data_IF_844345195016
#
_entry.id   IF_844345195016
#
_cell.length_a   1.000
_cell.length_b   1.000
_cell.length_c   1.000
_cell.angle_alpha   90.00
_cell.angle_beta   90.00
_cell.angle_gamma   90.00
#
_symmetry.space_group_name_H-M   'P 1'
#
loop_
_entity.id
_entity.type
_entity.pdbx_description
1 polymer ?
#
# COMPACT_ATOMS: atom_id res chain seq x y z
N UNK A 1 14.24 7.43 -13.45
CA UNK A 1 12.83 7.73 -14.17
C UNK A 1 11.70 7.53 -13.38
N UNK A 2 10.36 8.83 -13.30
CA UNK A 2 9.42 8.63 -11.79
C UNK A 2 8.87 6.61 -12.38
N UNK A 3 8.55 6.44 -11.08
CA UNK A 3 7.58 4.86 -10.86
C UNK A 3 6.48 5.82 -11.26
N UNK A 4 6.42 6.62 -10.36
CA UNK A 4 4.55 7.50 -10.91
C UNK A 4 4.48 8.83 -11.43
N UNK A 5 3.79 9.25 -12.14
CA UNK A 5 3.69 10.64 -12.98
C UNK A 5 2.02 10.86 -13.01
N UNK A 6 2.23 11.76 -12.31
CA UNK A 6 0.73 12.37 -12.75
C UNK A 6 0.72 13.46 -13.07
N UNK A 7 -0.14 14.21 -14.33
CA UNK A 7 -0.44 15.44 -15.02
C UNK A 7 -1.77 15.99 -15.49
N UNK A 8 -1.76 16.96 -14.64
CA UNK A 8 -2.87 18.02 -14.50
C UNK A 8 -4.32 16.98 -13.96
N UNK A 9 -3.71 16.25 -12.81
CA UNK A 9 -4.81 15.63 -12.58
C UNK A 9 -6.32 17.00 -12.15
N UNK A 10 -7.32 16.55 -12.50
CA UNK A 10 -8.81 16.77 -12.28
C UNK A 10 -9.37 15.67 -11.15
N UNK A 11 -9.89 16.20 -10.11
CA UNK A 11 -10.83 15.06 -9.21
C UNK A 11 -11.58 16.07 -8.40
N UNK A 12 -12.86 15.63 -8.77
CA UNK A 12 -14.13 16.14 -8.36
C UNK A 12 -15.16 15.34 -7.20
N UNK A 13 -15.86 15.40 -6.33
CA UNK A 13 -16.72 14.45 -5.77
C UNK A 13 -18.37 15.03 -5.48
N UNK A 14 -19.20 15.39 -6.29
CA UNK A 14 -20.07 16.10 -6.66
C UNK A 14 -20.16 17.47 -6.73
N UNK A 15 -20.07 18.60 -5.83
CA UNK A 15 -19.88 19.91 -5.69
C UNK A 15 -18.98 20.38 -5.32
N UNK A 16 -17.36 19.41 -4.50
CA UNK A 16 -16.71 19.29 -3.83
C UNK A 16 -15.45 19.20 -5.00
N UNK A 17 -14.95 20.35 -5.16
CA UNK A 17 -13.15 19.94 -5.93
C UNK A 17 -12.06 19.23 -5.16
N UNK A 18 -11.61 18.19 -5.38
CA UNK A 18 -10.92 18.07 -4.58
C UNK A 18 -9.34 17.85 -5.69
N UNK A 19 -9.00 17.85 -6.60
CA UNK A 19 -7.50 17.97 -7.23
C UNK A 19 -8.12 18.98 -8.27
N UNK A 20 -7.17 20.39 -8.55
CA UNK A 20 -7.08 20.87 -10.12
C UNK A 20 -6.06 21.01 -10.54
N UNK A 21 -5.70 20.73 -11.49
CA UNK A 21 -4.46 20.71 -12.51
C UNK A 21 -3.29 20.01 -11.61
N UNK A 22 -3.68 19.29 -10.81
CA UNK A 22 -2.17 18.35 -9.61
C UNK A 22 -1.27 17.74 -10.70
N UNK A 23 -0.44 18.03 -10.57
CA UNK A 23 0.89 17.28 -11.05
C UNK A 23 2.01 16.54 -10.21
N UNK A 24 2.45 15.76 -10.34
CA UNK A 24 3.75 15.17 -9.26
C UNK A 24 3.90 14.34 -9.52
N UNK A 25 5.65 14.19 -9.86
CA UNK A 25 6.11 12.47 -10.33
C UNK A 25 6.77 12.55 -8.65
N UNK A 26 6.90 11.01 -8.51
CA UNK A 26 7.66 10.28 -7.74
C UNK A 26 8.68 9.33 -8.00
N UNK A 27 9.74 9.48 -7.86
CA UNK A 27 10.99 8.56 -8.35
C UNK A 27 10.99 7.27 -7.59
N UNK A 28 11.87 6.18 -8.63
CA UNK A 28 11.95 4.61 -8.05
C UNK A 28 12.62 5.04 -6.77
N UNK A 29 12.21 4.07 -5.68
CA UNK A 29 13.14 3.76 -4.74
C UNK A 29 12.96 4.81 -3.36
N UNK A 30 12.09 5.80 -3.46
CA UNK A 30 11.90 7.01 -3.08
C UNK A 30 10.41 6.82 -1.57
N UNK A 31 11.11 7.40 -0.77
CA UNK A 31 9.91 7.15 0.63
C UNK A 31 9.60 8.61 0.47
N UNK A 32 8.00 8.84 0.17
CA UNK A 32 7.41 10.02 -0.31
C UNK A 32 6.00 10.02 0.88
N UNK A 33 5.98 11.08 1.99
CA UNK A 33 4.66 11.36 2.73
C UNK A 33 4.01 12.53 1.86
N UNK A 34 2.66 11.77 2.23
CA UNK A 34 1.56 12.95 1.81
C UNK A 34 1.13 13.39 3.19
N UNK A 35 1.21 14.72 3.72
CA UNK A 35 0.27 14.91 4.92
C UNK A 35 -0.75 16.05 4.62
N UNK A 36 -1.63 16.40 5.44
CA UNK A 36 -3.00 17.72 5.17
C UNK A 36 -3.45 17.33 5.92
N UNK A 37 -4.61 18.59 5.88
CA UNK A 37 -5.96 18.04 6.61
C UNK A 37 -6.93 17.34 6.10
N UNK A 38 -7.84 16.80 7.19
CA UNK A 38 -8.81 15.61 6.83
C UNK A 38 -9.74 15.91 5.95
N UNK A 39 -10.48 15.27 4.41
CA UNK A 39 -11.05 15.65 3.64
C UNK A 39 -10.28 16.38 2.29
N UNK A 40 -8.65 16.52 2.69
CA UNK A 40 -8.38 17.44 1.54
C UNK A 40 -7.73 16.15 0.01
N UNK A 41 -8.28 15.17 0.06
CA UNK A 41 -7.93 14.06 -1.06
C UNK A 41 -6.62 12.97 -1.05
N UNK A 42 -5.99 12.91 0.68
CA UNK A 42 -5.37 12.43 0.80
C UNK A 42 -5.14 10.89 -0.15
N UNK A 43 -6.49 10.25 0.78
CA UNK A 43 -6.89 8.85 0.22
C UNK A 43 -7.14 8.71 -1.54
N UNK A 44 -7.82 9.76 -1.53
CA UNK A 44 -8.10 9.86 -3.27
C UNK A 44 -7.11 9.87 -4.41
N UNK A 45 -5.93 10.59 -3.95
CA UNK A 45 -4.47 10.53 -4.34
C UNK A 45 -4.11 9.04 -4.55
N UNK A 46 -3.88 8.35 -3.03
CA UNK A 46 -3.57 7.03 -3.15
C UNK A 46 -4.12 5.96 -3.79
N UNK A 47 -5.61 6.27 -3.59
CA UNK A 47 -6.79 5.43 -4.74
C UNK A 47 -6.45 5.93 -6.53
N UNK A 48 -5.85 7.01 -6.83
CA UNK A 48 -5.78 7.06 -8.29
C UNK A 48 -4.24 6.98 -8.43
N UNK A 49 -3.15 6.72 -7.74
CA UNK A 49 -1.53 6.27 -7.60
C UNK A 49 -2.17 4.59 -8.40
N UNK A 50 -2.68 4.73 -6.60
CA UNK A 50 -3.41 2.79 -6.78
C UNK A 50 -4.08 2.03 -8.12
N UNK A 51 -4.25 2.74 -8.92
CA UNK A 51 -5.75 2.49 -9.99
C UNK A 51 -6.98 2.14 -9.11
N UNK A 52 -7.74 2.05 -8.24
CA UNK A 52 -8.84 1.96 -7.56
C UNK A 52 -9.79 3.22 -8.16
N UNK A 53 -9.39 4.73 -7.99
CA UNK A 53 -10.25 5.44 -8.12
C UNK A 53 -9.62 5.91 -9.43
N UNK A 54 -10.72 6.63 -10.64
CA UNK A 54 -10.08 7.19 -11.79
C UNK A 54 -10.62 8.43 -11.31
N UNK A 55 -9.21 9.45 -12.19
CA UNK A 55 -9.74 11.00 -12.14
C UNK A 55 -10.51 11.40 -13.20
N UNK A 56 -11.10 12.69 -13.06
CA UNK A 56 -12.32 13.28 -14.16
C UNK A 56 -11.65 13.65 -15.06
N UNK A 57 -10.22 13.89 -15.00
CA UNK A 57 -8.98 14.53 -16.42
C UNK A 57 -7.99 14.32 -15.57
N UNK A 58 -6.62 14.38 -16.99
CA UNK A 58 -5.89 14.52 -16.24
C UNK A 58 -5.06 12.88 -16.74
N UNK A 59 -3.60 12.44 -16.82
CA UNK A 59 -2.77 11.39 -17.30
C UNK A 59 -2.00 10.97 -15.94
N UNK A 60 -2.00 9.56 -15.61
CA UNK A 60 -1.97 8.21 -14.79
C UNK A 60 -0.88 7.46 -15.38
N UNK A 61 0.45 7.74 -15.53
CA UNK A 61 1.72 6.89 -15.76
C UNK A 61 1.70 6.14 -14.33
N UNK A 62 2.35 4.72 -14.50
CA UNK A 62 2.70 4.03 -13.32
C UNK A 62 3.44 3.14 -14.05
N UNK A 63 5.34 2.81 -13.84
CA UNK A 63 6.33 2.02 -14.47
C UNK A 63 6.40 2.46 -15.83
N UNK A 64 6.29 4.09 -16.55
CA UNK A 64 6.14 4.26 -17.89
C UNK A 64 4.76 4.15 -18.61
N UNK A 65 3.63 3.58 -17.89
CA UNK A 65 2.81 2.97 -18.90
C UNK A 65 2.04 3.93 -18.48
N UNK A 66 0.91 4.49 -19.66
CA UNK A 66 -0.15 5.60 -19.16
C UNK A 66 -1.23 4.69 -19.16
N UNK A 67 -1.83 5.09 -17.69
CA UNK A 67 -3.26 4.22 -17.93
C UNK A 67 -4.58 4.95 -17.92
N UNK A 68 -4.75 4.52 -19.05
CA UNK A 68 -6.35 5.44 -19.48
C UNK A 68 -7.37 4.80 -18.88
N UNK A 69 -7.50 3.34 -18.53
CA UNK A 69 -8.26 2.64 -18.30
C UNK A 69 -7.77 1.64 -17.03
N UNK A 70 -8.38 2.11 -16.31
CA UNK A 70 -8.11 1.62 -14.60
C UNK A 70 -8.76 -0.19 -14.50
N UNK A 71 -9.86 -0.21 -15.24
CA UNK A 71 -10.36 -1.84 -15.51
C UNK A 71 -9.88 -2.94 -16.63
N UNK A 72 -8.79 -2.09 -17.52
CA UNK A 72 -7.60 -2.71 -18.10
C UNK A 72 -6.90 -3.85 -17.85
N UNK A 73 -6.67 -4.91 -18.52
CA UNK A 73 -5.83 -6.13 -18.42
C UNK A 73 -4.33 -4.81 -17.90
N UNK A 74 -3.56 -4.39 -18.75
CA UNK A 74 -2.18 -3.48 -17.92
C UNK A 74 -2.32 -2.99 -16.26
N UNK A 75 -3.79 -2.41 -16.06
CA UNK A 75 -4.18 -2.02 -15.11
C UNK A 75 -4.42 -3.03 -13.86
N UNK A 76 -4.16 -4.05 -14.52
CA UNK A 76 -4.84 -5.52 -13.31
C UNK A 76 -3.55 -6.18 -13.17
N UNK A 77 -2.81 -6.22 -14.15
CA UNK A 77 -1.25 -6.57 -14.26
C UNK A 77 -0.11 -5.92 -12.53
N UNK A 78 -0.17 -4.59 -13.50
CA UNK A 78 0.32 -3.53 -12.49
C UNK A 78 -0.10 -3.67 -10.92
N UNK A 79 -1.34 -4.08 -10.43
CA UNK A 79 -2.10 -3.97 -8.84
C UNK A 79 -1.80 -5.77 -8.67
N UNK A 80 -1.84 -6.69 -9.69
CA UNK A 80 -1.19 -7.76 -9.28
C UNK A 80 0.13 -8.24 -9.29
N UNK A 81 0.96 -7.22 -9.74
CA UNK A 81 2.51 -8.22 -9.26
C UNK A 81 3.60 -6.95 -9.67
N UNK A 82 3.35 -5.49 -9.00
CA UNK A 82 4.13 -4.24 -8.94
C UNK A 82 3.89 -3.29 -8.05
N UNK A 83 2.49 -3.35 -7.09
CA UNK A 83 1.93 -2.70 -6.75
C UNK A 83 0.94 -3.30 -5.15
N UNK A 84 1.48 -2.95 -4.30
CA UNK A 84 0.90 -3.45 -2.54
C UNK A 84 0.31 -2.40 -2.26
N UNK A 85 -0.91 -2.14 -1.41
CA UNK A 85 -1.79 -1.62 -0.95
C UNK A 85 -1.92 -1.63 0.66
N UNK A 86 -1.40 -0.79 1.60
CA UNK A 86 -1.44 -0.94 2.36
C UNK A 86 -2.76 -0.12 3.62
N UNK A 87 -3.90 -0.97 3.50
CA UNK A 87 -5.08 0.05 3.64
C UNK A 87 -5.33 0.66 5.00
N UNK A 88 -6.28 1.39 5.73
CA UNK A 88 -6.51 1.76 7.21
C UNK A 88 -7.34 0.75 7.97
N UNK A 89 -7.86 -0.11 6.79
CA UNK A 89 -8.41 -1.32 7.27
C UNK A 89 -8.12 -2.18 7.46
N UNK A 90 -6.80 -2.49 7.02
CA UNK A 90 -5.77 -3.51 6.56
C UNK A 90 -6.07 -4.40 5.40
N UNK A 91 -7.28 -3.85 4.83
CA UNK A 91 -7.41 -4.96 3.44
C UNK A 91 -7.56 -6.55 3.30
N UNK A 92 -7.78 -7.36 4.59
CA UNK A 92 -8.36 -8.71 4.92
C UNK A 92 -9.56 -8.99 4.61
N UNK A 93 -9.60 -10.27 4.46
CA UNK A 93 -10.88 -11.30 4.77
C UNK A 93 -11.16 -11.84 6.22
N UNK A 94 -11.50 -10.88 7.05
CA UNK A 94 -12.15 -11.37 8.36
C UNK A 94 -12.35 -12.72 8.75
N UNK A 95 -13.41 -13.49 7.92
CA UNK A 95 -13.94 -14.26 8.46
C UNK A 95 -13.26 -15.50 8.01
N UNK A 96 -11.88 -15.20 7.54
CA UNK A 96 -10.86 -16.04 7.30
C UNK A 96 -9.79 -16.36 7.66
N UNK A 97 -8.91 -17.24 7.47
CA UNK A 97 -7.64 -17.59 8.58
C UNK A 97 -6.50 -16.41 7.48
N UNK A 98 -5.57 -16.03 8.62
CA UNK A 98 -4.36 -15.80 8.61
C UNK A 98 -3.49 -16.52 7.23
N UNK A 99 -3.45 -17.61 6.87
CA UNK A 99 -3.18 -18.55 6.20
C UNK A 99 -3.62 -18.07 4.12
N UNK A 100 -5.30 -18.11 4.62
CA UNK A 100 -6.04 -17.84 3.51
C UNK A 100 -5.79 -16.22 2.92
N UNK A 101 -5.50 -15.10 3.80
CA UNK A 101 -4.93 -13.97 3.47
C UNK A 101 -4.00 -13.48 2.65
N UNK A 102 -3.18 -14.93 3.24
CA UNK A 102 -1.67 -14.36 2.61
C UNK A 102 -1.35 -15.28 1.78
N UNK A 103 -1.92 -16.10 1.28
CA UNK A 103 -2.49 -17.31 0.03
C UNK A 103 -3.07 -16.11 -1.40
N UNK A 104 -3.65 -15.28 -0.76
CA UNK A 104 -4.20 -14.67 -2.04
C UNK A 104 -3.14 -13.31 -2.87
N UNK A 105 -2.02 -13.01 -1.24
CA UNK A 105 -0.62 -12.38 -2.26
C UNK A 105 0.25 -13.24 -3.38
N UNK A 106 -0.11 -14.74 -3.04
CA UNK A 106 0.74 -15.95 -3.89
C UNK A 106 0.00 -16.17 -4.86
N UNK A 107 -1.48 -15.92 -5.65
CA UNK A 107 -2.27 -16.43 -6.25
C UNK A 107 -1.13 -16.50 -7.68
N UNK A 108 -0.53 -15.51 -8.05
CA UNK A 108 -0.01 -15.63 -9.13
C UNK A 108 1.60 -15.28 -8.80
N UNK A 109 2.18 -15.87 -7.73
CA UNK A 109 3.32 -16.18 -7.84
C UNK A 109 3.65 -17.37 -8.77
N UNK A 110 3.59 -18.34 -9.42
CA UNK A 110 3.94 -18.97 -10.02
C UNK A 110 4.25 -20.51 -8.62
N UNK A 111 4.38 -20.49 -7.29
CA UNK A 111 4.35 -21.14 -6.39
C UNK A 111 3.57 -22.24 -6.58
N UNK A 112 4.38 -23.47 -6.58
CA UNK A 112 3.34 -24.50 -5.82
C UNK A 112 2.64 -24.76 -4.61
N UNK A 113 1.93 -25.93 -4.08
CA UNK A 113 1.24 -25.90 -2.86
C UNK A 113 2.82 -25.81 -1.50
N UNK A 114 3.86 -26.46 -1.63
CA UNK A 114 4.80 -26.86 -1.01
C UNK A 114 5.76 -25.43 -0.78
N UNK A 115 5.81 -24.66 -1.72
CA UNK A 115 6.47 -23.32 -1.75
C UNK A 115 5.18 -22.50 -1.27
N UNK A 116 4.02 -22.31 -1.01
CA UNK A 116 3.64 -21.27 -0.77
C UNK A 116 3.27 -21.60 1.27
N UNK A 117 3.18 -23.03 1.31
CA UNK A 117 2.82 -23.12 2.66
C UNK A 117 4.56 -22.50 3.14
N UNK A 118 5.61 -22.86 2.89
CA UNK A 118 6.93 -22.65 3.21
C UNK A 118 7.07 -20.82 3.69
N UNK A 119 6.34 -20.08 2.20
CA UNK A 119 6.58 -18.59 2.37
C UNK A 119 5.81 -17.84 3.43
N UNK A 120 4.46 -18.51 2.82
CA UNK A 120 3.58 -18.10 4.43
C UNK A 120 4.42 -18.51 5.67
N UNK A 121 4.54 -19.24 6.19
CA UNK A 121 5.39 -20.15 7.44
C UNK A 121 6.67 -18.53 7.93
N UNK A 122 7.55 -18.66 6.69
CA UNK A 122 8.39 -17.30 7.08
C UNK A 122 7.94 -16.10 6.58
N UNK A 123 7.25 -15.30 5.99
CA UNK A 123 6.62 -14.56 6.13
C UNK A 123 5.77 -14.10 7.75
N UNK A 124 4.94 -14.83 8.37
CA UNK A 124 4.29 -14.60 9.95
C UNK A 124 5.46 -14.62 10.93
N UNK A 125 6.58 -15.46 10.60
CA UNK A 125 7.50 -15.46 11.28
C UNK A 125 8.41 -13.87 11.54
N UNK A 126 8.80 -13.65 10.29
CA UNK A 126 9.11 -12.32 9.66
C UNK A 126 8.63 -10.82 10.71
N UNK A 127 7.04 -11.41 10.80
CA UNK A 127 6.31 -10.38 11.81
C UNK A 127 5.93 -10.48 12.63
N UNK A 128 6.23 -11.58 13.54
CA UNK A 128 6.25 -11.79 15.08
C UNK A 128 4.98 -12.38 15.05
N UNK A 129 4.34 -13.42 14.05
CA UNK A 129 3.18 -14.04 14.31
C UNK A 129 3.28 -15.70 13.55
N UNK A 130 4.20 -16.05 14.30
CA UNK A 130 4.82 -17.69 13.96
C UNK A 130 3.42 -18.41 14.53
N UNK A 131 3.05 -19.39 13.93
CA UNK A 131 2.49 -20.38 14.27
C UNK A 131 0.82 -19.82 14.19
N UNK A 132 0.38 -18.41 13.23
CA UNK A 132 -0.72 -18.37 13.38
C UNK A 132 -1.47 -18.36 11.98
N UNK A 133 -1.10 -19.22 11.69
CA UNK A 133 -1.75 -19.87 10.17
C UNK A 133 -3.00 -19.98 9.85
N UNK A 134 -3.12 -20.62 10.85
CA UNK A 134 -4.85 -20.94 11.29
C UNK A 134 -5.65 -20.15 11.73
N UNK A 135 -5.31 -19.25 12.22
CA UNK A 135 -6.00 -17.95 13.63
C UNK A 135 -7.24 -17.36 11.98
N UNK A 136 -8.13 -16.95 12.84
CA UNK A 136 -9.28 -16.47 11.97
C UNK A 136 -8.91 -14.71 12.27
N UNK A 137 -8.89 -13.84 11.13
CA UNK A 137 -8.67 -12.46 11.52
C UNK A 137 -9.21 -12.15 12.05
N UNK A 138 -10.73 -12.00 12.16
CA UNK A 138 -11.27 -11.36 13.45
C UNK A 138 -11.18 -11.32 15.12
N UNK A 139 -10.15 -12.54 15.11
CA UNK A 139 -9.70 -12.97 16.62
C UNK A 139 -8.14 -12.45 16.83
N UNK A 140 -8.04 -11.55 15.48
CA UNK A 140 -6.99 -11.26 15.90
C UNK A 140 -6.78 -9.25 16.64
N UNK A 141 -6.35 -8.81 17.13
CA UNK A 141 -5.92 -7.90 17.42
C UNK A 141 -5.37 -6.65 16.38
N UNK A 142 -5.79 -5.37 16.58
CA UNK A 142 -5.10 -4.50 15.47
C UNK A 142 -3.71 -4.41 14.78
N UNK A 143 -3.02 -4.70 15.73
CA UNK A 143 -1.58 -4.45 15.81
C UNK A 143 -1.14 -6.15 14.71
N UNK A 144 -2.20 -7.32 15.44
CA UNK A 144 -1.58 -8.15 14.72
C UNK A 144 -2.02 -8.18 13.00
N UNK A 145 -3.40 -7.85 13.11
CA UNK A 145 -3.82 -7.33 11.55
C UNK A 145 -3.04 -6.71 11.08
N UNK A 146 -2.63 -5.64 11.31
CA UNK A 146 -1.49 -4.63 10.51
C UNK A 146 -0.39 -5.79 10.06
N UNK A 147 0.41 -6.37 11.15
CA UNK A 147 1.65 -7.24 11.02
C UNK A 147 0.92 -8.60 9.57
N UNK A 148 -0.37 -8.98 9.47
CA UNK A 148 -0.63 -10.21 9.17
C UNK A 148 -0.79 -9.31 7.46
N UNK A 149 -0.63 -7.79 6.85
CA UNK A 149 -1.16 -7.19 5.79
C UNK A 149 0.49 -6.64 5.52
N UNK A 150 1.02 -6.24 6.78
CA UNK A 150 2.84 -6.32 5.84
C UNK A 150 3.08 -8.00 5.35
N UNK A 151 2.87 -9.02 6.23
CA UNK A 151 3.01 -10.45 5.51
C UNK A 151 2.65 -10.31 4.26
N UNK A 152 1.91 -10.02 3.57
CA UNK A 152 0.70 -9.38 2.28
C UNK A 152 2.22 -9.48 1.07
N UNK A 153 2.28 -8.06 1.84
CA UNK A 153 3.63 -6.96 1.26
C UNK A 153 5.22 -7.63 1.40
N UNK A 154 5.29 -8.49 1.68
CA UNK A 154 6.39 -9.44 2.20
C UNK A 154 6.49 -10.33 0.97
N UNK A 155 5.25 -11.30 0.86
CA UNK A 155 4.79 -12.16 0.05
C UNK A 155 4.73 -11.68 -1.68
N UNK A 156 4.61 -10.59 -1.73
CA UNK A 156 4.14 -9.97 -2.96
C UNK A 156 5.67 -9.64 -3.52
N UNK A 157 6.27 -8.87 -2.56
CA UNK A 157 7.62 -7.79 -2.98
C UNK A 157 7.15 -7.29 -4.43
N UNK A 158 5.99 -6.10 -3.71
CA UNK A 158 5.82 -5.05 -5.29
C UNK A 158 7.05 -4.03 -5.44
N UNK A 159 7.12 -3.45 -6.66
CA UNK A 159 8.29 -2.53 -6.85
C UNK A 159 7.59 -0.70 -5.79
N UNK A 160 5.96 -0.53 -5.91
CA UNK A 160 5.23 0.67 -5.13
C UNK A 160 4.42 -0.41 -4.29
N UNK A 161 4.54 0.08 -2.87
CA UNK A 161 3.68 0.29 -1.60
C UNK A 161 3.13 1.56 -1.46
N UNK A 162 2.05 1.43 -1.36
CA UNK A 162 0.87 3.03 -1.47
C UNK A 162 0.56 2.17 0.18
N UNK A 163 0.32 3.47 1.14
CA UNK A 163 0.23 3.13 2.86
C UNK A 163 -0.78 4.44 3.41
N UNK A 164 -1.94 3.94 3.41
CA UNK A 164 -2.74 4.85 4.13
C UNK A 164 -3.06 4.74 5.34
N UNK A 165 -2.24 5.51 5.80
CA UNK A 165 -2.62 5.92 7.47
C UNK A 165 -1.96 4.32 7.99
N UNK A 166 -0.98 4.03 7.71
CA UNK A 166 -1.01 2.41 8.23
C UNK A 166 -0.44 2.09 10.00
N UNK A 167 -0.49 3.53 10.47
CA UNK A 167 -0.29 3.65 12.01
C UNK A 167 -1.48 3.84 12.78
N UNK A 168 -2.69 4.64 12.55
CA UNK A 168 -3.30 5.85 13.30
C UNK A 168 -4.19 5.00 14.25
N UNK A 169 -4.41 4.00 14.31
CA UNK A 169 -4.78 2.93 15.02
C UNK A 169 -3.63 2.40 16.05
N UNK A 170 -2.81 1.88 16.04
CA UNK A 170 -1.58 1.37 16.74
C UNK A 170 -1.37 1.84 17.87
N UNK A 171 -1.05 1.03 18.80
CA UNK A 171 0.04 1.84 19.87
C UNK A 171 1.26 2.10 19.66
N UNK A 172 1.97 2.34 20.56
CA UNK A 172 3.34 2.83 20.08
C UNK A 172 4.50 1.74 19.79
N UNK A 173 4.72 0.87 20.41
CA UNK A 173 4.90 -0.87 19.61
C UNK A 173 5.17 -1.38 18.45
N UNK A 174 3.78 -1.37 18.26
CA UNK A 174 3.34 -1.72 16.41
C UNK A 174 3.79 -1.22 15.81
N UNK A 175 3.42 0.44 15.93
CA UNK A 175 3.61 1.46 15.06
C UNK A 175 5.33 1.80 14.88
N UNK A 176 6.10 1.76 15.58
CA UNK A 176 7.39 1.54 15.43
C UNK A 176 7.89 0.05 14.72
N UNK A 177 7.27 -1.15 15.13
CA UNK A 177 7.23 -2.00 14.18
C UNK A 177 7.01 -2.05 12.77
N UNK A 178 5.40 -1.15 12.67
CA UNK A 178 5.19 -1.41 10.90
C UNK A 178 6.47 0.22 10.53
N UNK A 179 6.61 0.98 11.17
CA UNK A 179 7.38 1.67 10.56
C UNK A 179 9.18 1.66 9.99
N UNK A 180 9.53 0.44 10.99
CA UNK A 180 10.73 -0.21 10.85
C UNK A 180 10.79 -1.38 9.58
N UNK A 181 9.77 -1.79 9.26
CA UNK A 181 9.13 -2.42 8.25
C UNK A 181 8.85 -1.97 6.85
N UNK A 182 8.51 -1.07 7.14
CA UNK A 182 8.58 0.14 5.55
C UNK A 182 10.19 0.48 5.83
N UNK A 183 10.72 1.05 6.49
CA UNK A 183 11.70 1.51 6.15
C UNK A 183 12.96 0.74 5.67
N UNK A 184 12.91 -0.41 6.14
CA UNK A 184 13.48 -2.15 5.42
C UNK A 184 13.03 -2.21 3.80
N UNK A 185 11.99 -2.01 3.91
CA UNK A 185 11.29 -2.21 2.12
C UNK A 185 11.77 -0.91 1.31
N UNK A 186 12.15 0.25 1.90
CA UNK A 186 12.58 1.50 1.28
C UNK A 186 14.38 1.42 1.26
N UNK A 187 15.02 1.18 1.93
CA UNK A 187 15.89 0.51 1.87
C UNK A 187 16.32 -0.74 1.17
N UNK A 188 15.70 -1.94 0.99
CA UNK A 188 15.44 -2.70 -0.58
C UNK A 188 14.86 -2.08 -1.61
N UNK A 189 15.21 -1.36 -2.06
CA UNK A 189 15.05 -0.14 -2.95
C UNK A 189 13.83 -0.04 -3.30
N UNK A 190 12.36 -0.33 -2.64
CA UNK A 190 10.32 -0.37 -3.05
C UNK A 190 10.33 1.51 -2.80
N UNK A 191 10.05 1.64 -3.67
CA UNK A 191 9.32 3.43 -3.40
C UNK A 191 7.97 3.06 -2.36
N UNK A 192 8.12 3.84 -2.05
CA UNK A 192 6.37 3.86 -0.76
C UNK A 192 6.27 5.49 -1.21
N UNK A 193 4.56 5.57 -1.07
CA UNK A 193 3.78 6.75 -0.80
C UNK A 193 3.12 6.17 0.55
N UNK A 194 3.08 7.44 1.63
CA UNK A 194 2.37 7.07 2.09
C UNK A 194 1.50 8.20 2.83
N UNK A 195 0.34 8.23 3.39
CA UNK A 195 -0.38 9.24 3.86
C UNK A 195 -0.46 9.17 5.26
N UNK A 196 0.19 9.96 6.27
CA UNK A 196 -0.36 10.53 7.61
C UNK A 196 -0.39 11.61 8.19
N UNK A 197 -0.82 11.53 9.10
CA UNK A 197 -1.44 12.66 10.16
C UNK A 197 -0.40 13.24 11.07
N UNK A 198 0.54 11.72 11.48
CA UNK A 198 1.50 11.54 12.68
C UNK A 198 2.61 11.94 12.24
N UNK A 199 3.26 13.43 13.26
CA UNK A 199 4.44 13.71 13.05
C UNK A 199 5.52 13.04 12.52
N UNK A 200 5.96 12.03 14.02
CA UNK A 200 6.66 10.82 13.69
C UNK A 200 6.64 9.57 12.94
N UNK A 201 5.49 9.71 12.24
CA UNK A 201 5.50 9.13 11.52
C UNK A 201 5.71 9.33 9.86
N UNK A 202 5.71 10.82 9.46
CA UNK A 202 5.96 11.50 8.62
C UNK A 202 7.47 11.77 7.97
N UNK A 203 8.15 11.83 9.18
CA UNK A 203 9.25 11.88 9.83
C UNK A 203 10.30 10.89 9.23
N UNK A 204 9.74 9.62 8.89
CA UNK A 204 10.50 8.25 8.27
C UNK A 204 10.54 8.84 6.75
N UNK A 205 10.05 9.77 5.99
CA UNK A 205 9.95 9.68 4.65
C UNK A 205 11.25 10.84 4.65
N UNK A 206 11.74 10.70 3.33
CA UNK A 206 12.54 11.43 2.80
C UNK A 206 12.15 13.01 1.76
N UNK A 207 10.79 12.86 1.86
CA UNK A 207 10.24 13.81 0.62
C UNK A 207 8.57 13.83 1.30
N UNK A 208 8.40 14.98 1.40
CA UNK A 208 7.28 15.63 1.85
C UNK A 208 5.95 16.42 0.48
N UNK A 209 4.69 16.07 0.67
CA UNK A 209 3.81 16.76 0.20
C UNK A 209 2.81 16.82 1.01
N UNK A 210 2.51 18.25 1.15
CA UNK A 210 1.61 18.97 2.18
C UNK A 210 0.24 19.21 0.68
N UNK A 211 -1.06 18.31 1.01
CA UNK A 211 -2.36 18.43 0.47
C UNK A 211 -3.00 20.13 1.16
#
# INVERSE_FOLDING_TARGET
MPIVSLKNINKSFKDKVIFKDFSHDVEEGEFLSITGASGKGKTTLLNIIGLLEKPDSGDVFLFDTKNESFGSRKARDIRRHKLSYLFQNFGLVDNETCKFNLYLALEFSGYNREQKRGAVSDALKKVGLEGFENRKVYSLSGGEQQRVALAKILLKSPELILADEPTGSLDADNRDFVLSLLREFNEAGKTIIMVTHDVKVDSCAKRHICL
#
